data_IF_454010595889
#
_entry.id   IF_454010595889
#
_cell.length_a   1.000
_cell.length_b   1.000
_cell.length_c   1.000
_cell.angle_alpha   90.00
_cell.angle_beta   90.00
_cell.angle_gamma   90.00
#
_symmetry.space_group_name_H-M   'P 1'
#
loop_
_entity.id
_entity.type
_entity.pdbx_description
1 polymer ?
#
# COMPACT_ATOMS: atom_id res chain seq x y z
N UNK A 1 -1.93 4.92 -21.44
CA UNK A 1 -3.50 5.64 -20.87
C UNK A 1 -2.85 7.02 -20.88
N UNK A 2 -3.79 7.60 -21.25
CA UNK A 2 -4.17 8.83 -21.96
C UNK A 2 -4.35 9.94 -20.54
N UNK A 3 -3.34 10.63 -20.17
CA UNK A 3 -3.79 11.66 -18.67
C UNK A 3 -4.73 12.60 -18.93
N UNK A 4 -5.43 12.73 -17.86
CA UNK A 4 -6.18 13.84 -18.09
C UNK A 4 -5.31 15.20 -17.76
N UNK A 5 -6.37 16.37 -18.13
CA UNK A 5 -5.31 17.41 -17.81
C UNK A 5 -5.59 18.08 -16.46
N UNK A 6 -6.88 17.51 -15.63
CA UNK A 6 -6.85 17.93 -14.19
C UNK A 6 -6.17 17.17 -13.34
N UNK A 7 -5.68 17.99 -12.18
CA UNK A 7 -4.44 17.54 -11.04
C UNK A 7 -5.16 16.45 -10.34
N UNK A 8 -4.19 15.48 -10.34
CA UNK A 8 -5.04 13.79 -9.83
C UNK A 8 -4.19 13.79 -8.72
N UNK A 9 -4.89 13.23 -7.51
CA UNK A 9 -4.26 12.59 -6.12
C UNK A 9 -3.90 11.53 -6.14
N UNK A 10 -2.82 10.58 -6.18
CA UNK A 10 -2.96 9.03 -5.62
C UNK A 10 -2.90 8.96 -4.33
N UNK A 11 -3.72 7.64 -4.01
CA UNK A 11 -3.77 7.47 -2.36
C UNK A 11 -3.11 6.25 -2.18
N UNK A 12 -1.74 6.06 -1.68
CA UNK A 12 -1.46 3.99 -1.30
C UNK A 12 -1.98 4.26 0.40
N UNK A 13 -2.53 3.47 0.60
CA UNK A 13 -3.37 3.15 2.03
C UNK A 13 -3.63 1.67 1.69
N UNK A 14 -4.05 1.11 3.35
CA UNK A 14 -4.45 -0.32 3.19
C UNK A 14 -3.32 -1.39 3.01
N UNK A 15 -2.00 -0.89 2.74
CA UNK A 15 -0.77 -2.03 2.59
C UNK A 15 -1.06 -2.74 3.88
N UNK A 16 -1.00 -4.09 3.57
CA UNK A 16 -0.75 -5.01 4.57
C UNK A 16 -0.40 -6.14 3.68
N UNK A 17 0.40 -7.48 5.07
CA UNK A 17 1.00 -8.90 4.89
C UNK A 17 -0.09 -9.41 3.82
N UNK A 18 0.60 -10.48 2.92
CA UNK A 18 -1.01 -11.35 2.39
C UNK A 18 -0.99 -12.60 3.05
N UNK A 19 -0.48 -13.01 3.75
CA UNK A 19 -0.86 -13.70 5.19
C UNK A 19 -2.16 -13.34 6.23
N UNK A 20 -1.82 -11.85 6.25
CA UNK A 20 -3.22 -11.78 7.34
C UNK A 20 -4.67 -11.99 6.18
N UNK A 21 -4.31 -11.48 4.88
CA UNK A 21 -5.81 -11.46 4.17
C UNK A 21 -5.99 -12.86 3.69
N UNK A 22 -5.07 -14.16 4.26
CA UNK A 22 -5.58 -15.63 3.94
C UNK A 22 -6.05 -15.79 4.86
N UNK A 23 -5.97 -15.41 6.15
CA UNK A 23 -6.24 -16.24 7.59
C UNK A 23 -5.40 -17.31 8.12
N UNK A 24 -4.08 -16.78 7.54
CA UNK A 24 -3.26 -18.17 7.72
C UNK A 24 -2.11 -18.20 9.03
N UNK A 25 -2.39 -17.64 9.90
CA UNK A 25 -1.85 -17.26 10.82
C UNK A 25 -1.04 -18.20 12.25
N UNK A 26 0.01 -18.51 12.86
CA UNK A 26 -0.46 -19.16 13.49
C UNK A 26 -0.25 -18.32 14.90
N UNK A 27 -0.02 -18.73 16.56
CA UNK A 27 -0.94 -17.63 17.45
C UNK A 27 0.32 -16.79 17.95
N UNK A 28 1.81 -17.14 17.66
CA UNK A 28 2.49 -15.68 17.52
C UNK A 28 2.72 -15.10 16.60
N UNK A 29 2.09 -14.95 15.29
CA UNK A 29 2.46 -13.93 14.31
C UNK A 29 0.83 -13.32 14.17
N UNK A 30 0.07 -13.41 15.35
CA UNK A 30 -1.15 -12.80 15.09
C UNK A 30 -0.99 -11.38 16.21
N UNK A 31 0.18 -11.09 16.96
CA UNK A 31 0.33 -9.55 17.14
C UNK A 31 0.63 -8.72 16.22
N UNK A 32 1.69 -9.23 15.37
CA UNK A 32 2.01 -8.06 14.93
C UNK A 32 1.76 -7.71 13.22
N UNK A 33 0.34 -8.72 13.48
CA UNK A 33 -0.19 -8.66 11.96
C UNK A 33 -1.80 -7.99 12.55
N UNK A 34 -2.03 -8.41 13.95
CA UNK A 34 -3.09 -7.20 14.39
C UNK A 34 -2.84 -5.97 14.07
N UNK A 35 -1.42 -5.40 14.35
CA UNK A 35 -0.58 -4.58 13.84
C UNK A 35 -0.80 -4.06 12.67
N UNK A 36 -0.91 -4.84 11.62
CA UNK A 36 -1.10 -4.30 9.99
C UNK A 36 -2.24 -4.46 9.61
N UNK A 37 -3.06 -5.27 10.42
CA UNK A 37 -5.04 -4.79 10.17
C UNK A 37 -5.10 -3.97 10.30
N UNK A 38 -4.62 -3.24 11.95
CA UNK A 38 -5.26 -1.82 12.35
C UNK A 38 -4.54 -0.97 11.43
N UNK A 39 -3.72 -1.19 10.97
CA UNK A 39 -2.86 -0.07 9.94
C UNK A 39 -3.33 0.38 9.08
N UNK A 40 -4.15 -1.08 8.06
CA UNK A 40 -4.79 -1.12 7.20
C UNK A 40 -6.23 -0.60 7.14
N UNK A 41 -6.94 -0.45 8.38
CA UNK A 41 -8.03 0.13 8.74
C UNK A 41 -7.80 1.70 8.52
N UNK A 42 -7.26 1.89 9.32
CA UNK A 42 -6.79 3.20 9.66
C UNK A 42 -6.36 4.19 8.23
N UNK A 43 -5.75 3.67 8.25
CA UNK A 43 -4.58 4.14 6.59
C UNK A 43 -5.72 4.46 5.08
N UNK A 44 -6.96 3.52 5.36
CA UNK A 44 -7.87 3.37 4.67
C UNK A 44 -8.82 4.63 4.77
N UNK A 45 -9.16 4.47 5.81
CA UNK A 45 -9.93 5.74 6.58
C UNK A 45 -9.71 6.94 6.07
N UNK A 46 -8.58 7.12 6.89
CA UNK A 46 -7.72 9.06 6.65
C UNK A 46 -8.01 9.10 5.23
N UNK A 47 -7.14 8.09 4.07
CA UNK A 47 -7.37 8.30 2.82
C UNK A 47 -8.50 8.20 1.96
N UNK A 48 -9.74 7.66 1.94
CA UNK A 48 -11.01 7.87 1.69
C UNK A 48 -11.65 9.52 2.27
N UNK A 49 -11.31 9.57 3.53
CA UNK A 49 -11.76 10.95 3.78
C UNK A 49 -10.91 12.05 3.40
N UNK A 50 -9.89 11.83 2.74
CA UNK A 50 -9.03 13.33 2.18
C UNK A 50 -9.04 13.08 0.88
N UNK A 51 -9.30 11.92 0.01
CA UNK A 51 -9.92 11.80 -1.15
C UNK A 51 -11.09 12.30 -1.40
N UNK A 52 -12.06 13.23 -0.47
CA UNK A 52 -13.56 13.38 -0.13
C UNK A 52 -13.03 14.67 -0.65
N UNK A 53 -12.60 15.27 -0.07
CA UNK A 53 -12.00 16.54 0.25
C UNK A 53 -11.09 17.23 -0.79
N UNK A 54 -10.51 15.83 -1.41
CA UNK A 54 -9.75 16.04 -2.99
C UNK A 54 -10.27 16.25 -4.38
N UNK A 55 -11.74 15.75 -4.04
CA UNK A 55 -12.73 15.68 -5.23
C UNK A 55 -13.81 16.99 -5.03
N UNK A 56 -13.58 17.34 -3.81
CA UNK A 56 -15.04 18.77 -3.24
C UNK A 56 -13.60 19.81 -4.36
N UNK A 57 -12.16 19.76 -4.06
CA UNK A 57 -11.37 20.97 -4.96
C UNK A 57 -11.03 20.29 -5.89
N UNK A 58 -11.90 19.54 -6.96
CA UNK A 58 -11.89 19.49 -8.07
C UNK A 58 -10.81 18.54 -8.93
N UNK A 59 -10.24 17.77 -7.73
CA UNK A 59 -9.04 16.93 -7.94
C UNK A 59 -9.84 15.34 -8.58
N UNK A 60 -8.91 15.21 -9.52
CA UNK A 60 -9.26 13.45 -9.85
C UNK A 60 -8.14 12.69 -8.86
N UNK A 61 -9.34 11.63 -8.15
CA UNK A 61 -7.99 10.62 -7.20
C UNK A 61 -8.92 9.03 -8.12
N UNK A 62 -7.31 8.53 -7.07
CA UNK A 62 -7.11 7.31 -7.32
C UNK A 62 -6.71 6.76 -6.17
N UNK A 63 -7.13 5.30 -6.29
CA UNK A 63 -6.13 4.55 -5.00
C UNK A 63 -4.85 3.33 -5.22
N UNK A 64 -4.22 3.20 -4.43
CA UNK A 64 -3.55 1.95 -4.76
C UNK A 64 -3.20 1.18 -3.36
N UNK A 65 -2.72 -0.61 -3.37
CA UNK A 65 -3.03 -1.16 -2.68
C UNK A 65 -1.76 -1.90 -2.91
N UNK A 66 -0.66 -1.84 -1.98
CA UNK A 66 0.78 -2.66 -1.81
C UNK A 66 0.53 -3.73 -0.89
N UNK A 67 0.67 -5.08 -1.46
CA UNK A 67 0.83 -6.08 -0.78
C UNK A 67 2.26 -6.31 -0.22
N UNK A 68 2.49 -6.16 0.87
CA UNK A 68 3.78 -7.70 1.22
C UNK A 68 3.52 -8.82 1.05
N UNK A 69 3.98 -9.47 0.12
CA UNK A 69 4.42 -10.94 0.30
C UNK A 69 5.79 -11.26 -0.26
N UNK A 70 6.46 -10.68 0.57
CA UNK A 70 8.03 -11.43 0.71
C UNK A 70 8.12 -12.63 1.45
N UNK A 71 7.57 -13.03 2.62
CA UNK A 71 7.57 -14.06 3.54
C UNK A 71 7.01 -14.97 2.62
N UNK A 72 6.35 -14.68 1.74
CA UNK A 72 5.84 -15.92 0.39
C UNK A 72 6.74 -16.73 -0.01
N UNK A 73 7.82 -16.04 -0.20
CA UNK A 73 9.24 -16.81 -0.47
C UNK A 73 9.77 -18.07 0.10
N UNK A 74 9.12 -18.25 1.35
CA UNK A 74 9.70 -19.55 1.99
C UNK A 74 9.33 -20.55 1.69
N UNK A 75 10.65 -21.71 1.15
CA UNK A 75 10.51 -22.66 0.39
C UNK A 75 10.39 -23.93 2.16
N UNK A 76 9.68 -23.55 2.50
CA UNK A 76 9.70 -25.21 3.31
C UNK A 76 7.83 -25.09 4.28
N UNK A 77 6.97 -26.22 3.49
CA UNK A 77 6.00 -26.98 4.26
C UNK A 77 5.02 -27.18 3.68
N UNK A 78 3.91 -28.26 3.14
CA UNK A 78 2.94 -28.87 3.43
C UNK A 78 2.04 -28.00 1.94
N UNK A 79 2.18 -26.88 1.88
CA UNK A 79 1.15 -25.80 1.44
C UNK A 79 1.71 -24.86 0.53
N UNK A 80 1.89 -25.47 -0.69
CA UNK A 80 2.83 -24.60 -1.55
C UNK A 80 2.34 -22.77 -1.58
N UNK A 81 3.34 -21.92 -1.13
CA UNK A 81 2.80 -20.55 -0.86
C UNK A 81 3.06 -19.84 -1.77
N UNK A 82 3.49 -19.98 -2.93
CA UNK A 82 3.31 -19.91 -4.47
C UNK A 82 2.80 -19.80 -5.31
N UNK A 83 1.94 -20.86 -5.01
CA UNK A 83 0.52 -21.50 -5.39
C UNK A 83 -0.41 -20.49 -4.19
N UNK A 84 -0.62 -20.10 -3.25
CA UNK A 84 -1.40 -18.86 -3.00
C UNK A 84 -1.70 -18.16 -3.33
N UNK A 85 -0.45 -17.61 -3.34
CA UNK A 85 0.27 -15.81 -3.71
C UNK A 85 -0.77 -15.63 -5.25
N UNK A 86 -0.36 -17.14 -6.19
CA UNK A 86 -0.89 -16.59 -7.54
C UNK A 86 -1.92 -17.02 -7.67
N UNK A 87 -2.86 -18.11 -6.68
CA UNK A 87 -4.38 -17.88 -6.92
C UNK A 87 -5.12 -16.59 -6.27
N UNK A 88 -4.31 -15.67 -5.08
CA UNK A 88 -4.88 -14.52 -4.77
C UNK A 88 -4.66 -13.27 -5.87
N UNK A 89 -3.49 -13.10 -6.74
CA UNK A 89 -3.65 -12.11 -7.46
C UNK A 89 -4.22 -12.28 -8.83
N UNK A 90 -4.29 -13.60 -9.18
CA UNK A 90 -5.22 -14.11 -10.27
C UNK A 90 -6.84 -13.92 -10.11
N UNK A 91 -6.88 -13.77 -8.65
CA UNK A 91 -8.37 -13.85 -8.12
C UNK A 91 -8.74 -12.19 -8.45
N UNK A 92 -8.01 -11.28 -8.42
CA UNK A 92 -8.03 -9.94 -8.16
C UNK A 92 -7.30 -9.26 -9.58
N UNK A 93 -7.75 -10.00 -10.43
CA UNK A 93 -6.76 -9.28 -11.88
C UNK A 93 -8.12 -9.67 -13.04
N UNK A 94 -8.01 -8.63 -13.83
CA UNK A 94 -8.38 -8.48 -15.62
C UNK A 94 -10.02 -7.61 -14.88
N UNK A 95 -10.77 -7.30 -15.88
CA UNK A 95 -12.01 -6.49 -15.99
C UNK A 95 -12.54 -6.86 -14.37
N UNK A 96 -12.86 -8.22 -14.24
CA UNK A 96 -14.18 -8.29 -13.28
C UNK A 96 -13.73 -8.53 -12.14
N UNK A 97 -11.90 -8.09 -11.50
CA UNK A 97 -11.49 -8.00 -10.36
C UNK A 97 -12.25 -7.12 -9.57
N UNK A 98 -12.23 -8.26 -8.15
CA UNK A 98 -13.11 -7.43 -7.22
C UNK A 98 -12.13 -6.87 -5.81
N UNK A 99 -12.41 -5.87 -5.18
CA UNK A 99 -11.41 -5.72 -3.82
C UNK A 99 -11.75 -6.58 -2.71
N UNK A 100 -10.76 -7.57 -2.18
CA UNK A 100 -10.87 -8.08 -0.91
C UNK A 100 -11.92 -6.92 0.04
N UNK A 101 -12.51 -7.95 0.76
CA UNK A 101 -13.80 -7.53 1.35
C UNK A 101 -14.20 -6.15 2.12
N UNK A 102 -13.08 -5.89 3.42
CA UNK A 102 -12.70 -5.19 3.64
C UNK A 102 -12.23 -3.57 3.03
N UNK A 103 -11.46 -3.31 1.85
CA UNK A 103 -11.05 -2.58 1.28
C UNK A 103 -12.40 -1.95 0.17
N UNK A 104 -12.87 -2.82 -0.37
CA UNK A 104 -14.04 -2.99 -1.14
C UNK A 104 -15.28 -1.80 -0.26
N UNK A 105 -15.70 -2.12 1.13
CA UNK A 105 -16.60 -1.88 2.22
C UNK A 105 -15.76 -0.28 2.33
N UNK A 106 -14.70 0.06 3.07
CA UNK A 106 -14.22 1.38 2.93
C UNK A 106 -14.28 1.99 1.93
N UNK A 107 -13.98 1.54 0.79
CA UNK A 107 -14.24 2.80 -0.18
C UNK A 107 -15.78 3.05 -0.77
N UNK A 108 -16.69 1.88 -0.18
CA UNK A 108 -17.90 2.37 -0.98
C UNK A 108 -18.74 3.00 -0.28
N UNK A 109 -17.92 3.10 1.31
CA UNK A 109 -19.03 3.97 2.27
C UNK A 109 -18.56 5.32 2.07
N UNK A 110 -17.47 5.65 1.05
CA UNK A 110 -17.38 7.49 0.24
C UNK A 110 -17.67 7.60 -0.52
N UNK A 111 -18.05 6.49 -1.24
CA UNK A 111 -18.18 6.68 -2.76
C UNK A 111 -17.49 6.19 -3.42
N UNK A 112 -16.06 5.64 -3.30
CA UNK A 112 -15.38 5.20 -3.99
C UNK A 112 -15.15 3.57 -4.47
N UNK A 113 -14.98 3.10 -5.83
CA UNK A 113 -15.05 1.79 -6.40
C UNK A 113 -14.07 1.00 -6.87
N UNK A 114 -14.03 0.00 -7.21
CA UNK A 114 -12.40 -0.64 -7.95
C UNK A 114 -12.02 0.10 -9.30
N UNK A 115 -13.13 0.74 -9.97
CA UNK A 115 -12.47 1.82 -10.82
C UNK A 115 -11.97 2.89 -10.85
N UNK A 116 -11.62 2.89 -9.30
CA UNK A 116 -11.05 4.50 -8.96
C UNK A 116 -9.00 4.17 -8.29
N UNK A 117 -9.17 2.21 -8.74
CA UNK A 117 -7.79 1.81 -8.40
C UNK A 117 -7.03 1.72 -9.39
N UNK A 118 -5.98 2.16 -8.91
CA UNK A 118 -4.34 2.33 -10.28
C UNK A 118 -4.33 0.48 -9.91
N UNK A 119 -4.60 -0.12 -11.29
CA UNK A 119 -4.09 -1.65 -11.30
C UNK A 119 -2.85 -1.69 -12.04
N UNK A 120 -2.59 -3.00 -11.86
CA UNK A 120 -0.60 -3.59 -12.06
C UNK A 120 -0.77 -4.14 -12.95
N UNK A 121 0.28 -4.36 -13.37
CA UNK A 121 0.89 -5.46 -13.88
C UNK A 121 1.73 -6.85 -13.87
N UNK A 122 1.45 -7.46 -13.10
CA UNK A 122 2.44 -8.87 -13.07
C UNK A 122 3.78 -9.29 -13.67
N UNK A 123 3.11 -9.07 -14.74
CA UNK A 123 3.90 -9.77 -16.16
C UNK A 123 3.56 -11.15 -16.37
N UNK A 124 2.65 -11.71 -15.72
CA UNK A 124 2.15 -13.33 -15.58
C UNK A 124 1.14 -13.60 -15.86
N UNK A 125 0.89 -14.86 -16.72
CA UNK A 125 -0.68 -15.36 -17.10
C UNK A 125 -1.90 -15.07 -15.85
N UNK A 126 -2.35 -14.32 -16.35
CA UNK A 126 -4.06 -14.19 -15.48
C UNK A 126 -3.52 -13.46 -13.90
N UNK A 127 -2.63 -12.46 -14.18
CA UNK A 127 -2.07 -11.11 -13.53
C UNK A 127 -2.12 -9.99 -14.22
N UNK A 128 -2.62 -9.87 -14.90
CA UNK A 128 -2.55 -8.24 -15.59
C UNK A 128 -3.73 -7.58 -15.36
N UNK A 129 -3.38 -6.00 -15.01
CA UNK A 129 -4.32 -5.40 -14.70
C UNK A 129 -5.29 -5.72 -12.95
N UNK A 130 -4.02 -5.78 -11.90
CA UNK A 130 -4.36 -6.43 -10.87
C UNK A 130 -4.48 -5.35 -9.60
N UNK A 131 -5.64 -5.30 -9.20
CA UNK A 131 -6.01 -4.19 -8.07
C UNK A 131 -5.21 -3.94 -7.22
N UNK A 132 -3.82 -5.30 -6.76
CA UNK A 132 -2.78 -4.95 -6.08
C UNK A 132 -1.58 -5.22 -6.79
N UNK A 133 -0.59 -4.18 -6.40
CA UNK A 133 1.00 -3.99 -6.35
C UNK A 133 1.71 -5.24 -5.22
N UNK A 134 2.22 -5.82 -6.46
CA UNK A 134 2.75 -7.05 -5.10
C UNK A 134 4.51 -6.03 -4.94
N UNK A 135 4.49 -6.54 -3.46
CA UNK A 135 6.15 -6.15 -2.86
C UNK A 135 7.31 -7.09 -3.90
N UNK A 136 6.88 -7.98 -4.23
CA UNK A 136 7.93 -8.90 -4.60
C UNK A 136 7.53 -8.65 -5.76
N UNK A 137 7.26 -8.34 -6.54
CA UNK A 137 6.90 -7.78 -8.08
C UNK A 137 8.15 -6.68 -8.37
N UNK A 138 7.42 -5.76 -7.55
CA UNK A 138 7.96 -4.29 -7.63
C UNK A 138 9.39 -4.27 -7.34
N UNK A 139 10.24 -5.20 -6.34
CA UNK A 139 11.27 -5.51 -6.40
C UNK A 139 11.98 -6.10 -7.52
N UNK A 140 11.31 -7.22 -7.89
CA UNK A 140 11.99 -7.40 -8.92
C UNK A 140 12.11 -6.63 -10.52
N UNK A 141 11.03 -6.02 -10.84
CA UNK A 141 10.77 -4.72 -11.81
C UNK A 141 11.85 -3.88 -11.04
N UNK A 142 12.33 -3.60 -9.92
CA UNK A 142 12.63 -2.10 -10.10
C UNK A 142 14.24 -1.88 -10.15
N UNK A 143 15.14 -1.13 -9.93
CA UNK A 143 16.32 -0.24 -10.26
C UNK A 143 17.23 -1.33 -9.39
N UNK A 144 18.36 -2.34 -9.99
CA UNK A 144 18.57 -3.37 -8.89
C UNK A 144 19.93 -3.15 -8.49
N UNK A 145 20.03 -1.47 -8.66
CA UNK A 145 21.31 -1.12 -7.96
C UNK A 145 21.31 -0.30 -6.35
N UNK A 146 19.48 -0.45 -6.48
CA UNK A 146 19.03 0.33 -4.94
C UNK A 146 19.23 -1.11 -3.71
N UNK A 147 20.20 -1.42 -3.80
CA UNK A 147 20.48 -2.24 -1.96
C UNK A 147 18.89 -2.85 -1.20
N UNK A 148 18.75 -1.67 -0.84
CA UNK A 148 17.66 -1.83 -0.03
C UNK A 148 15.86 -2.11 -0.44
N UNK A 149 15.61 -3.56 -0.48
CA UNK A 149 14.63 -4.16 -0.91
C UNK A 149 13.22 -3.73 -0.87
N UNK A 150 13.06 -2.79 0.24
CA UNK A 150 11.91 -1.98 0.15
C UNK A 150 11.72 -0.91 -0.26
N UNK A 151 12.99 0.01 -0.43
CA UNK A 151 13.37 1.39 -0.96
C UNK A 151 13.26 0.92 -2.18
N UNK A 152 13.81 -0.50 -3.15
CA UNK A 152 13.96 -0.59 -4.66
C UNK A 152 11.72 -0.72 -5.16
N UNK A 153 11.21 -1.18 -3.77
CA UNK A 153 9.80 -1.75 -4.48
C UNK A 153 9.25 -0.40 -4.51
N UNK A 154 9.59 0.63 -3.63
CA UNK A 154 9.17 2.47 -3.34
C UNK A 154 9.32 2.60 -4.76
N UNK A 155 10.44 3.11 -5.07
CA UNK A 155 10.81 3.50 -6.27
C UNK A 155 10.32 3.07 -7.64
N UNK A 156 10.15 1.66 -7.45
CA UNK A 156 9.19 1.33 -8.82
C UNK A 156 7.91 1.83 -8.96
N UNK A 157 7.50 1.95 -7.58
CA UNK A 157 5.74 1.47 -7.66
C UNK A 157 5.95 3.40 -7.56
N UNK A 158 6.18 4.25 -7.15
CA UNK A 158 6.21 5.87 -7.13
C UNK A 158 6.16 6.04 -8.82
N UNK A 159 7.00 5.57 -9.24
CA UNK A 159 7.26 5.71 -10.72
C UNK A 159 6.77 5.37 -12.05
N UNK A 160 5.41 4.15 -11.34
CA UNK A 160 4.61 3.73 -12.30
C UNK A 160 3.14 4.67 -11.67
N UNK A 161 3.05 5.44 -10.28
CA UNK A 161 1.79 6.04 -10.50
C UNK A 161 1.95 7.71 -10.47
N UNK A 162 3.40 8.08 -10.14
CA UNK A 162 3.15 9.69 -10.45
C UNK A 162 3.76 9.66 -11.90
N UNK A 163 2.88 10.87 -12.69
CA UNK A 163 3.85 11.93 -13.36
C UNK A 163 3.74 13.58 -12.82
N UNK A 164 3.62 14.11 -13.54
CA UNK A 164 4.18 15.91 -13.64
C UNK A 164 2.88 16.63 -12.61
N UNK A 165 1.80 16.19 -12.89
CA UNK A 165 0.08 16.52 -12.13
C UNK A 165 -0.21 15.48 -11.18
N UNK A 166 0.58 14.39 -10.83
CA UNK A 166 -0.16 13.61 -9.72
C UNK A 166 0.71 14.05 -8.58
N UNK A 167 0.25 13.99 -7.51
CA UNK A 167 0.48 14.37 -6.25
C UNK A 167 0.48 13.09 -5.35
N UNK A 168 1.02 11.89 -5.20
CA UNK A 168 1.38 10.97 -4.35
C UNK A 168 1.11 11.24 -2.49
N UNK A 169 -0.19 10.67 -1.69
CA UNK A 169 0.01 10.67 -0.43
C UNK A 169 0.28 9.29 -0.28
N UNK A 170 0.91 8.82 0.55
CA UNK A 170 1.31 7.84 0.82
C UNK A 170 1.29 7.90 2.42
N UNK A 171 0.59 6.69 3.08
CA UNK A 171 0.59 6.33 3.96
C UNK A 171 1.31 4.89 4.16
N UNK A 172 2.52 5.13 5.45
CA UNK A 172 3.67 3.94 5.38
C UNK A 172 3.39 3.66 6.92
N UNK A 173 3.51 2.33 7.03
CA UNK A 173 4.25 1.86 8.26
C UNK A 173 5.68 2.81 8.87
N UNK A 174 5.64 3.10 10.44
CA UNK A 174 6.65 3.95 10.58
C UNK A 174 8.15 2.98 10.38
N UNK A 175 8.07 1.60 10.96
CA UNK A 175 9.05 0.82 10.51
C UNK A 175 9.81 1.32 8.76
N UNK A 176 8.97 1.91 8.00
CA UNK A 176 9.46 1.38 6.86
C UNK A 176 10.50 2.74 6.50
N UNK A 177 9.94 3.95 7.51
CA UNK A 177 10.70 5.22 7.51
C UNK A 177 12.01 5.57 6.87
N UNK A 178 13.00 4.53 7.06
CA UNK A 178 14.23 4.66 6.69
C UNK A 178 14.17 4.66 5.05
N UNK A 179 13.52 3.54 4.84
CA UNK A 179 13.37 3.02 3.37
C UNK A 179 12.76 3.69 2.59
N UNK A 180 11.98 4.53 3.06
CA UNK A 180 10.75 5.21 1.75
C UNK A 180 11.92 6.75 2.46
N UNK A 181 11.89 7.40 3.15
CA UNK A 181 12.42 8.44 3.45
C UNK A 181 13.65 8.85 3.01
N UNK A 182 14.82 8.16 4.00
CA UNK A 182 16.24 8.30 3.20
C UNK A 182 16.74 7.73 2.32
N UNK A 183 16.07 7.06 1.88
CA UNK A 183 16.77 6.09 0.65
C UNK A 183 15.94 6.23 -0.76
N UNK A 184 14.94 6.15 -0.38
CA UNK A 184 13.81 6.19 -1.92
C UNK A 184 13.58 8.01 -2.17
N UNK A 185 13.21 8.53 -1.50
CA UNK A 185 12.69 10.05 -1.86
C UNK A 185 14.05 11.00 -1.54
N UNK A 186 15.12 10.81 -1.19
CA UNK A 186 16.51 11.19 -0.60
C UNK A 186 17.52 11.10 -1.89
N UNK A 187 17.72 9.74 -2.43
CA UNK A 187 18.55 9.12 -2.82
C UNK A 187 18.02 9.03 -4.57
N UNK A 188 17.35 8.48 -5.01
CA UNK A 188 16.62 7.83 -5.94
C UNK A 188 15.15 8.72 -6.88
N UNK A 189 14.41 9.27 -5.75
CA UNK A 189 13.33 9.79 -6.45
C UNK A 189 13.62 11.52 -6.52
N UNK A 190 13.50 12.01 -7.57
CA UNK A 190 13.72 13.60 -8.05
C UNK A 190 12.18 13.74 -8.80
N UNK A 191 11.38 15.41 -8.25
CA UNK A 191 10.84 16.15 -9.30
C UNK A 191 9.46 15.35 -8.56
N UNK A 192 9.03 14.63 -8.31
CA UNK A 192 8.07 13.71 -7.55
C UNK A 192 6.95 14.88 -6.75
N UNK A 193 5.72 15.12 -6.53
CA UNK A 193 5.04 15.74 -6.15
C UNK A 193 4.09 14.57 -5.20
N UNK A 194 5.07 14.72 -3.70
CA UNK A 194 4.12 13.58 -2.76
C UNK A 194 4.09 14.39 -0.97
N UNK A 195 3.46 13.40 -0.80
CA UNK A 195 3.85 13.58 0.91
C UNK A 195 3.52 12.03 1.57
N UNK A 196 4.07 12.02 2.92
CA UNK A 196 4.12 11.07 3.30
C UNK A 196 3.68 10.89 4.46
N UNK A 197 2.91 10.00 5.17
CA UNK A 197 2.34 9.74 6.56
C UNK A 197 2.72 8.70 6.94
N UNK A 198 3.78 8.92 8.42
CA UNK A 198 4.28 7.52 8.94
C UNK A 198 3.39 6.86 10.35
N UNK A 199 3.20 6.31 10.43
CA UNK A 199 2.17 5.57 11.25
C UNK A 199 2.68 4.27 11.92
N UNK A 200 2.57 4.58 13.46
CA UNK A 200 3.18 3.42 14.16
C UNK A 200 2.29 2.30 14.12
N UNK A 201 2.62 1.66 14.33
CA UNK A 201 2.24 -0.02 14.29
C UNK A 201 2.50 -0.54 15.27
N UNK A 202 3.28 -0.31 15.96
CA UNK A 202 3.61 -0.87 17.84
C UNK A 202 1.89 -0.87 18.35
N UNK A 203 2.08 -1.92 19.16
CA UNK A 203 0.80 -2.29 20.41
C UNK A 203 1.31 -2.02 21.76
N UNK A 204 0.81 -1.33 21.76
CA UNK A 204 1.22 -1.01 23.70
C UNK A 204 0.32 -1.21 24.89
N UNK A 205 0.55 -1.85 25.42
CA UNK A 205 -0.65 -2.45 26.98
C UNK A 205 -1.17 -1.16 27.25
N UNK A 206 -2.71 -0.64 27.38
CA UNK A 206 -3.08 0.41 28.55
C UNK A 206 -4.39 -0.21 29.04
N UNK A 207 -3.95 -0.48 30.36
CA UNK A 207 -5.39 -1.03 31.40
C UNK A 207 -5.34 -2.35 31.18
N UNK A 208 -4.58 -3.14 30.51
CA UNK A 208 -4.82 -4.48 30.12
C UNK A 208 -5.42 -4.99 29.13
N UNK A 209 -5.68 -3.86 28.31
CA UNK A 209 -6.26 -3.93 26.61
C UNK A 209 -4.48 -3.32 25.89
N UNK A 210 -4.58 -4.19 25.17
CA UNK A 210 -3.14 -3.75 24.22
C UNK A 210 -3.76 -3.15 23.06
N UNK A 211 -3.50 -1.83 23.13
CA UNK A 211 -3.81 -0.82 21.81
C UNK A 211 -3.08 -0.03 21.34
N UNK A 212 -2.89 -0.21 20.02
CA UNK A 212 -1.90 0.91 19.17
C UNK A 212 -0.84 2.31 19.68
N UNK A 213 -0.15 2.06 19.54
CA UNK A 213 0.78 3.60 20.46
C UNK A 213 0.70 4.80 19.70
N UNK A 214 0.38 4.32 18.57
CA UNK A 214 0.32 5.68 17.56
C UNK A 214 -1.06 6.07 17.90
N UNK A 215 -1.86 5.37 18.33
CA UNK A 215 -3.48 6.03 18.51
C UNK A 215 -3.56 7.65 19.12
N UNK A 216 -2.72 8.08 19.90
CA UNK A 216 -1.91 9.50 20.47
C UNK A 216 -1.20 9.82 19.78
N UNK A 217 -2.46 11.03 18.95
CA UNK A 217 -1.59 11.80 17.63
C UNK A 217 -0.60 13.09 18.69
N UNK A 218 0.39 12.93 18.48
CA UNK A 218 1.23 13.57 18.77
C UNK A 218 2.00 14.23 17.44
N UNK A 219 1.89 15.10 17.15
CA UNK A 219 1.99 16.18 15.69
C UNK A 219 3.56 15.89 15.54
N UNK A 220 3.90 14.77 14.99
CA UNK A 220 5.12 14.86 14.60
C UNK A 220 5.14 14.38 13.02
N UNK A 221 5.21 15.49 12.34
CA UNK A 221 5.71 16.09 10.97
C UNK A 221 5.59 15.34 9.54
N UNK A 222 4.80 15.81 8.88
CA UNK A 222 5.29 15.54 7.45
C UNK A 222 6.31 16.33 7.02
N UNK A 223 6.35 15.35 5.80
CA UNK A 223 7.68 15.32 4.99
C UNK A 223 7.03 15.94 3.86
N UNK A 224 7.65 17.39 3.58
CA UNK A 224 7.48 18.71 3.00
C UNK A 224 9.08 18.52 2.09
N UNK A 225 9.01 18.10 0.59
CA UNK A 225 10.62 18.94 0.12
C UNK A 225 9.92 20.03 -0.71
N UNK A 226 10.55 21.10 -0.83
CA UNK A 226 10.17 22.30 -1.78
C UNK A 226 11.05 21.82 -2.95
#
# INVERSE_FOLDING_TARGET
MAFSDKPRVVFQAGSLHLDYMLDRLSREEHEDLIGAGMFARYSMAQATSLAKTACELGKEVEFTFVIDDQGMKQESSSHDPHRVRNAFYKGHSGANAELWGFHRYTLTQEGFAEKDVIRHDHGKPGRRDCLYFSELVLRAQGDQTIENGCARAYVKYAGLVTDDKTHLVSFVPAACRHAVADIALDQHLRGISASHVFLNTETREHRGVKVPSGFFLGPDVGYHKD
#
